data_IF_079553995897
#
_entry.id   IF_079553995897
#
_cell.length_a   1.000
_cell.length_b   1.000
_cell.length_c   1.000
_cell.angle_alpha   90.00
_cell.angle_beta   90.00
_cell.angle_gamma   90.00
#
_symmetry.space_group_name_H-M   'P 1'
#
loop_
_entity.id
_entity.type
_entity.pdbx_description
1 polymer ?
#
# COMPACT_ATOMS: atom_id res chain seq x y z
N UNK A 1 -17.78 24.42 78.46
CA UNK A 1 -18.14 23.51 79.22
C UNK A 1 -17.97 22.38 78.48
N UNK A 2 -17.22 20.90 79.36
CA UNK A 2 -16.11 20.04 78.74
C UNK A 2 -15.27 19.92 77.63
N UNK A 3 -14.09 19.45 78.17
CA UNK A 3 -13.46 18.48 77.76
C UNK A 3 -13.41 17.35 76.32
N UNK A 4 -11.98 17.82 75.74
CA UNK A 4 -11.19 16.45 75.90
C UNK A 4 -11.36 14.96 76.11
N UNK A 5 -10.57 14.51 74.56
CA UNK A 5 -9.52 13.21 75.35
C UNK A 5 -9.67 12.42 73.43
N UNK A 6 -8.55 12.52 73.06
CA UNK A 6 -7.52 11.23 72.60
C UNK A 6 -8.23 9.88 72.60
N UNK A 7 -8.02 8.80 71.94
CA UNK A 7 -7.40 7.48 72.07
C UNK A 7 -7.08 7.50 70.00
N UNK A 8 -6.04 6.78 69.73
CA UNK A 8 -5.57 5.95 69.68
C UNK A 8 -6.46 4.43 69.00
N UNK A 9 -5.75 4.45 67.96
CA UNK A 9 -5.02 3.19 67.54
C UNK A 9 -5.97 1.81 66.97
N UNK A 10 -5.81 1.03 66.04
CA UNK A 10 -5.05 -0.17 65.57
C UNK A 10 -5.61 -0.86 64.49
N UNK A 11 -4.45 -1.21 63.70
CA UNK A 11 -4.44 -1.90 62.53
C UNK A 11 -5.02 -3.30 62.38
N UNK A 12 -5.73 -3.01 60.95
CA UNK A 12 -6.01 -4.65 60.20
C UNK A 12 -4.93 -5.05 59.43
N UNK A 13 -4.20 -5.95 59.31
CA UNK A 13 -3.74 -6.88 58.45
C UNK A 13 -4.75 -7.65 57.79
N UNK A 14 -5.24 -8.27 56.78
CA UNK A 14 -5.58 -9.33 56.15
C UNK A 14 -5.66 -9.00 54.94
N UNK A 15 -4.48 -10.07 54.62
CA UNK A 15 -4.33 -11.34 54.16
C UNK A 15 -4.56 -11.54 52.72
N UNK A 16 -2.66 -11.54 51.82
CA UNK A 16 -2.91 -12.03 50.69
C UNK A 16 -3.67 -12.96 50.36
N UNK A 17 -4.68 -13.14 49.20
CA UNK A 17 -4.51 -14.88 48.64
C UNK A 17 -3.66 -14.41 47.59
N UNK A 18 -2.73 -15.63 47.39
CA UNK A 18 -1.51 -16.52 46.33
C UNK A 18 -2.44 -16.96 45.86
N UNK A 19 -2.28 -17.40 44.46
CA UNK A 19 -1.93 -18.38 43.11
C UNK A 19 -3.43 -17.95 42.47
N UNK A 20 -3.61 -17.91 41.24
CA UNK A 20 -2.84 -18.58 40.38
C UNK A 20 -2.01 -17.51 38.98
N UNK A 21 -1.20 -18.01 38.57
CA UNK A 21 -0.51 -17.67 37.38
C UNK A 21 -1.55 -17.05 36.18
N UNK A 22 -0.78 -16.21 35.10
CA UNK A 22 -1.17 -16.23 33.95
C UNK A 22 -1.87 -14.99 33.03
N UNK A 23 -1.84 -14.24 33.36
CA UNK A 23 -1.98 -12.81 32.00
C UNK A 23 -1.03 -11.40 31.97
N UNK A 24 0.08 -12.05 31.92
CA UNK A 24 1.17 -11.07 31.32
C UNK A 24 1.81 -12.03 29.95
N UNK A 25 1.31 -11.38 29.05
CA UNK A 25 2.00 -11.33 27.74
C UNK A 25 0.56 -12.36 26.56
N UNK A 26 -0.25 -11.11 26.27
CA UNK A 26 -1.22 -10.54 25.26
C UNK A 26 -1.73 -9.08 24.78
N UNK A 27 -0.13 -8.16 24.24
CA UNK A 27 -1.12 -7.06 23.84
C UNK A 27 0.33 -7.01 23.04
N UNK A 28 0.62 -7.13 21.81
CA UNK A 28 1.38 -6.71 20.66
C UNK A 28 0.45 -6.88 19.42
N UNK A 29 0.98 -5.70 18.92
CA UNK A 29 1.07 -5.56 17.11
C UNK A 29 -0.26 -5.35 16.83
N UNK A 30 -0.90 -4.11 16.80
CA UNK A 30 -1.35 -3.71 15.32
C UNK A 30 -2.03 -1.63 16.29
N UNK A 31 -0.34 -1.23 16.05
CA UNK A 31 -0.75 0.33 16.54
C UNK A 31 0.60 1.00 15.70
N UNK A 32 -0.19 1.75 14.68
CA UNK A 32 0.47 2.84 14.00
C UNK A 32 1.76 2.89 13.59
N UNK A 33 2.15 2.51 12.71
CA UNK A 33 3.27 2.81 12.03
C UNK A 33 3.48 4.53 11.26
N UNK A 34 2.74 4.54 11.81
CA UNK A 34 2.75 7.01 11.46
C UNK A 34 4.41 6.97 11.85
N UNK A 35 5.33 7.30 11.18
CA UNK A 35 6.23 8.28 11.09
C UNK A 35 7.58 7.90 12.33
N UNK A 36 8.34 7.15 12.00
CA UNK A 36 9.53 7.07 12.54
C UNK A 36 10.03 5.43 13.37
N UNK A 37 10.46 4.23 13.25
CA UNK A 37 10.86 3.02 13.40
C UNK A 37 10.23 2.23 14.39
N UNK A 38 9.66 1.52 14.10
CA UNK A 38 10.47 -0.13 14.96
C UNK A 38 9.79 -1.45 14.57
N UNK A 39 9.88 -2.09 13.54
CA UNK A 39 10.21 -3.74 13.83
C UNK A 39 11.71 -4.15 13.26
N UNK A 40 12.66 -4.33 14.31
CA UNK A 40 13.90 -4.60 14.30
C UNK A 40 13.92 -6.23 13.67
N UNK A 41 13.72 -6.28 12.53
CA UNK A 41 13.42 -7.32 11.55
C UNK A 41 15.57 -7.58 11.55
N UNK A 42 15.98 -8.46 12.60
CA UNK A 42 17.63 -8.35 12.85
C UNK A 42 18.19 -9.02 11.11
N UNK A 43 18.06 -8.33 10.32
CA UNK A 43 18.98 -8.39 8.79
C UNK A 43 20.53 -8.65 10.33
N UNK A 44 21.16 -9.68 10.28
CA UNK A 44 22.51 -9.98 10.92
C UNK A 44 23.38 -8.72 9.94
N UNK A 45 23.37 -7.83 10.18
CA UNK A 45 24.51 -6.80 10.15
C UNK A 45 25.46 -7.03 11.19
N UNK A 46 26.23 -8.15 10.87
CA UNK A 46 27.45 -8.80 10.93
C UNK A 46 27.92 -6.67 10.27
N UNK A 47 28.37 -6.24 11.94
CA UNK A 47 28.78 -5.01 12.04
C UNK A 47 30.21 -5.14 11.56
N UNK A 48 30.85 -5.22 10.27
CA UNK A 48 31.86 -5.44 9.72
C UNK A 48 31.84 -3.66 8.64
N UNK A 49 32.60 -2.69 8.92
CA UNK A 49 32.53 -1.58 8.83
C UNK A 49 32.45 -1.37 7.24
N UNK A 50 33.62 -2.64 6.88
CA UNK A 50 34.32 -2.58 5.30
C UNK A 50 33.23 -2.78 4.23
N UNK A 51 31.66 -3.40 4.51
CA UNK A 51 30.70 -3.65 3.64
C UNK A 51 29.35 -3.03 3.93
N UNK A 52 29.05 -2.72 2.72
CA UNK A 52 27.71 -2.00 2.74
C UNK A 52 26.77 -2.77 2.95
N UNK A 53 26.17 -2.18 3.68
CA UNK A 53 24.52 -2.92 4.33
C UNK A 53 23.14 -2.32 4.00
N UNK A 54 22.43 -3.06 4.09
CA UNK A 54 21.12 -2.76 3.89
C UNK A 54 20.23 -1.98 4.96
N UNK A 55 19.42 -1.05 4.97
CA UNK A 55 18.95 -0.47 5.56
C UNK A 55 17.80 -1.14 6.13
N UNK A 56 16.98 -0.71 7.59
CA UNK A 56 15.83 -1.33 7.66
C UNK A 56 14.88 -2.01 6.92
N UNK A 57 14.73 -1.40 5.47
CA UNK A 57 13.75 -1.53 4.76
C UNK A 57 14.09 -2.61 3.89
N UNK A 58 15.91 -3.14 4.05
CA UNK A 58 16.20 -4.10 3.24
C UNK A 58 16.90 -3.22 1.61
N UNK A 59 16.88 -2.04 1.81
CA UNK A 59 17.54 -0.95 0.56
C UNK A 59 19.06 -0.95 0.64
N UNK A 60 19.62 -1.38 0.08
CA UNK A 60 21.46 -0.97 -0.29
C UNK A 60 21.17 0.52 -1.08
N UNK A 61 22.39 1.28 -0.94
CA UNK A 61 22.40 2.42 -1.37
C UNK A 61 22.88 2.37 -2.66
N UNK A 62 22.22 3.24 -3.57
CA UNK A 62 22.86 3.46 -5.30
C UNK A 62 21.54 3.53 -6.09
N UNK A 63 21.18 3.26 -6.91
CA UNK A 63 19.65 3.67 -8.41
C UNK A 63 19.48 2.17 -8.24
N UNK A 64 18.30 2.85 -7.50
CA UNK A 64 16.97 1.33 -7.10
C UNK A 64 15.80 2.29 -8.41
N UNK A 65 15.58 0.87 -9.36
CA UNK A 65 14.10 1.06 -9.74
C UNK A 65 12.90 1.22 -8.88
N UNK A 66 11.91 1.63 -8.99
CA UNK A 66 11.29 2.28 -8.45
C UNK A 66 9.51 1.94 -8.52
N UNK A 67 9.20 0.81 -8.02
CA UNK A 67 7.71 0.28 -8.37
C UNK A 67 6.82 1.52 -7.17
N UNK A 68 5.45 1.99 -7.63
CA UNK A 68 4.48 2.30 -6.61
C UNK A 68 3.46 1.57 -6.70
N UNK A 69 2.71 1.12 -5.92
CA UNK A 69 1.76 0.56 -5.89
C UNK A 69 0.75 1.08 -5.14
N UNK A 70 -0.23 1.93 -5.83
CA UNK A 70 -1.19 2.92 -5.80
C UNK A 70 -2.62 1.88 -5.59
N UNK A 71 -2.83 1.28 -4.21
CA UNK A 71 -4.03 0.90 -4.26
C UNK A 71 -5.40 1.15 -3.63
N UNK A 72 -6.39 1.66 -4.14
CA UNK A 72 -7.37 2.42 -3.72
C UNK A 72 -8.28 1.28 -3.36
N UNK A 73 -8.80 1.76 -2.12
CA UNK A 73 -9.47 1.57 -0.80
C UNK A 73 -10.02 2.02 -0.05
N UNK A 74 -10.84 3.21 -1.01
CA UNK A 74 -12.00 3.56 -0.92
C UNK A 74 -13.29 2.38 -0.74
N UNK A 75 -14.48 2.76 0.13
CA UNK A 75 -15.74 2.31 0.22
C UNK A 75 -16.20 2.08 -1.40
N UNK A 76 -16.57 0.50 -2.18
CA UNK A 76 -16.32 -0.85 -1.18
C UNK A 76 -14.86 -1.19 -1.63
N UNK A 77 -14.57 -1.83 -0.96
CA UNK A 77 -12.83 -2.44 -1.27
C UNK A 77 -13.41 -3.63 -1.64
N UNK A 78 -12.46 -4.75 -2.03
CA UNK A 78 -12.50 -5.63 -3.23
C UNK A 78 -13.17 -7.07 -2.45
N UNK A 79 -13.61 -8.19 -2.86
CA UNK A 79 -14.30 -8.95 -2.24
C UNK A 79 -13.02 -9.96 -2.28
N UNK A 80 -13.51 -11.61 -1.54
CA UNK A 80 -12.54 -12.47 -1.00
C UNK A 80 -11.83 -12.93 -2.23
N UNK A 81 -12.46 -13.12 -3.64
CA UNK A 81 -12.01 -13.47 -4.53
C UNK A 81 -11.28 -12.40 -5.45
N UNK A 82 -10.74 -11.27 -5.29
CA UNK A 82 -10.08 -10.33 -6.13
C UNK A 82 -9.29 -10.18 -5.16
N UNK A 83 -9.76 -10.58 -3.73
CA UNK A 83 -8.79 -10.87 -2.43
C UNK A 83 -7.87 -12.08 -2.64
N UNK A 84 -7.87 -12.63 -3.05
CA UNK A 84 -6.90 -14.09 -3.14
C UNK A 84 -6.06 -13.29 -5.06
N UNK A 85 -6.85 -13.35 -5.82
CA UNK A 85 -6.03 -12.26 -6.95
C UNK A 85 -5.32 -11.15 -6.77
N UNK A 86 -5.16 -10.74 -6.24
CA UNK A 86 -4.66 -9.32 -5.50
C UNK A 86 -2.92 -10.19 -4.98
N UNK A 87 -3.27 -10.84 -3.91
CA UNK A 87 -2.56 -11.77 -2.66
C UNK A 87 -1.73 -12.16 -4.05
N UNK A 88 -2.18 -13.20 -5.09
CA UNK A 88 -1.68 -13.54 -6.19
C UNK A 88 -0.66 -12.57 -7.07
N UNK A 89 -1.20 -11.36 -7.63
CA UNK A 89 -0.80 -10.67 -7.79
C UNK A 89 0.83 -9.58 -7.51
N UNK A 90 0.68 -9.59 -6.05
CA UNK A 90 2.24 -9.31 -5.18
C UNK A 90 2.84 -10.32 -5.00
N UNK A 91 2.31 -11.21 -4.55
CA UNK A 91 3.60 -12.92 -5.10
C UNK A 91 4.35 -12.86 -6.26
N UNK A 92 3.63 -12.85 -7.29
CA UNK A 92 4.27 -12.76 -8.70
C UNK A 92 5.05 -11.79 -8.63
N UNK A 93 5.03 -10.56 -8.41
CA UNK A 93 5.71 -9.40 -8.30
C UNK A 93 6.54 -9.39 -7.31
N UNK A 94 6.69 -9.58 -6.42
CA UNK A 94 7.76 -10.22 -5.28
C UNK A 94 8.48 -11.18 -5.70
N UNK A 95 8.04 -12.16 -6.49
CA UNK A 95 8.94 -13.75 -6.60
C UNK A 95 9.49 -13.49 -7.79
N UNK A 96 9.64 -12.47 -8.69
CA UNK A 96 10.39 -12.17 -10.32
C UNK A 96 9.58 -11.23 -11.11
N UNK A 97 8.74 -10.33 -10.36
CA UNK A 97 8.22 -9.11 -11.30
C UNK A 97 9.68 -7.95 -10.54
N UNK A 98 9.87 -7.72 -9.55
CA UNK A 98 11.30 -6.83 -9.23
C UNK A 98 12.63 -7.28 -9.44
N UNK A 99 13.15 -6.45 -9.39
CA UNK A 99 14.80 -6.89 -9.09
C UNK A 99 15.13 -7.01 -8.39
N UNK A 100 16.49 -7.05 -8.05
CA UNK A 100 17.07 -7.08 -6.90
C UNK A 100 17.33 -5.25 -6.74
N UNK A 101 17.21 -5.23 -4.99
CA UNK A 101 17.37 -3.82 -4.51
C UNK A 101 16.28 -2.62 -5.37
N UNK A 102 15.51 -2.85 -6.39
CA UNK A 102 14.39 -2.41 -6.56
C UNK A 102 13.22 -2.10 -5.03
N UNK A 103 13.01 -0.49 -5.53
CA UNK A 103 12.02 -0.35 -4.46
C UNK A 103 10.49 -0.55 -4.29
N UNK A 104 9.65 -1.29 -3.67
CA UNK A 104 8.64 -0.99 -3.83
C UNK A 104 8.13 0.00 -2.58
N UNK A 105 6.76 1.09 -3.31
CA UNK A 105 6.39 2.25 -2.09
C UNK A 105 4.67 1.30 -2.34
N UNK A 106 4.29 1.45 -1.36
CA UNK A 106 2.48 1.21 -1.40
C UNK A 106 1.92 2.67 -0.63
N UNK A 107 1.07 2.65 -1.90
CA UNK A 107 0.11 4.06 -1.21
C UNK A 107 -1.15 3.60 -1.24
N UNK A 108 -2.30 4.00 -0.69
CA UNK A 108 -3.46 3.96 -0.17
C UNK A 108 -4.66 5.08 -0.33
N UNK A 109 -5.65 5.08 -1.05
CA UNK A 109 -6.33 6.24 -0.77
C UNK A 109 -7.30 6.17 0.58
N UNK A 110 -6.80 5.24 1.66
CA UNK A 110 -7.41 5.32 3.33
C UNK A 110 -7.22 6.48 3.80
N UNK A 111 -7.98 7.13 5.23
CA UNK A 111 -7.82 7.90 5.57
C UNK A 111 -6.67 8.86 6.05
N UNK A 112 -6.59 9.93 5.65
CA UNK A 112 -5.19 10.52 6.30
C UNK A 112 -4.01 10.25 5.21
N UNK A 113 -4.15 9.37 4.33
CA UNK A 113 -3.34 9.21 2.99
C UNK A 113 -3.41 9.79 1.81
N UNK A 114 -4.46 10.82 1.95
CA UNK A 114 -4.76 11.86 0.92
C UNK A 114 -4.29 13.51 1.19
N UNK A 115 -3.01 13.15 0.34
CA UNK A 115 -2.12 14.34 0.18
C UNK A 115 -2.05 15.11 -1.11
N UNK A 116 -0.98 16.15 -1.02
CA UNK A 116 -0.42 16.99 -2.04
C UNK A 116 0.28 16.32 -2.93
N UNK A 117 1.05 15.44 -1.97
CA UNK A 117 2.40 14.13 -2.04
C UNK A 117 2.19 13.68 -1.48
N UNK A 118 2.14 11.91 -2.49
CA UNK A 118 2.05 11.02 -1.58
C UNK A 118 3.21 10.59 -0.45
N UNK A 119 2.64 9.77 0.45
CA UNK A 119 3.04 9.18 1.72
C UNK A 119 2.90 7.55 1.77
N UNK A 120 4.04 6.34 1.57
CA UNK A 120 3.93 5.15 1.07
C UNK A 120 3.20 4.93 2.81
N UNK A 121 2.30 4.15 2.98
CA UNK A 121 2.03 3.42 4.09
C UNK A 121 3.37 2.42 4.75
N UNK A 122 4.04 1.87 3.53
CA UNK A 122 5.06 1.15 3.59
C UNK A 122 5.98 1.36 2.61
N UNK A 123 7.15 1.17 2.27
CA UNK A 123 8.49 1.21 1.78
C UNK A 123 9.12 0.05 2.07
N UNK A 124 9.84 -0.90 1.46
CA UNK A 124 11.20 -1.80 1.16
C UNK A 124 11.56 -1.89 -0.13
N UNK A 125 12.98 -2.48 0.19
CA UNK A 125 13.65 -3.13 -1.61
C UNK A 125 13.57 -4.84 -1.36
N UNK A 126 13.47 -5.10 -2.75
CA UNK A 126 14.01 -6.27 -3.10
C UNK A 126 15.01 -7.20 -2.42
N UNK A 127 14.89 -7.96 -1.74
CA UNK A 127 16.28 -8.79 -1.03
C UNK A 127 16.56 -9.75 -2.43
N UNK A 128 18.34 -9.22 -1.94
CA UNK A 128 18.87 -10.46 -2.83
C UNK A 128 18.63 -12.09 -2.63
N UNK A 129 18.29 -12.46 -3.83
CA UNK A 129 18.43 -13.22 -4.35
C UNK A 129 19.48 -14.77 -4.67
N UNK A 130 20.99 -14.14 -5.04
CA UNK A 130 22.18 -14.61 -5.02
C UNK A 130 23.14 -13.95 -4.60
N UNK A 131 24.19 -14.70 -3.80
CA UNK A 131 25.41 -14.10 -3.84
C UNK A 131 26.11 -12.88 -4.50
N UNK A 132 25.90 -13.15 -6.07
CA UNK A 132 26.62 -11.90 -6.88
C UNK A 132 25.95 -10.41 -6.90
N UNK A 133 24.33 -10.78 -6.20
CA UNK A 133 23.85 -9.56 -6.18
C UNK A 133 24.42 -8.87 -4.87
N UNK A 134 24.43 -9.54 -3.48
CA UNK A 134 25.35 -8.96 -2.73
C UNK A 134 26.72 -8.26 -3.15
N UNK A 135 27.53 -8.97 -3.31
CA UNK A 135 28.94 -8.32 -3.92
C UNK A 135 28.73 -7.51 -5.28
N UNK A 136 27.44 -7.00 -5.98
CA UNK A 136 27.89 -5.99 -7.00
C UNK A 136 27.19 -4.52 -6.19
N UNK A 137 26.53 -4.90 -4.99
CA UNK A 137 26.55 -3.58 -4.02
C UNK A 137 27.32 -3.47 -2.87
N UNK A 138 28.56 -4.02 -2.76
CA UNK A 138 29.93 -4.05 -2.14
C UNK A 138 29.01 -4.68 -0.84
N UNK A 139 28.18 -5.46 -0.95
CA UNK A 139 27.74 -6.52 0.69
C UNK A 139 28.70 -7.51 0.79
N UNK A 140 28.79 -8.18 2.00
CA UNK A 140 29.12 -9.20 2.12
C UNK A 140 28.29 -9.90 1.36
N UNK A 141 30.07 -11.26 0.81
CA UNK A 141 28.80 -12.22 0.04
C UNK A 141 28.60 -13.08 1.06
N UNK A 142 27.97 -14.25 0.54
CA UNK A 142 27.73 -14.75 1.82
C UNK A 142 26.94 -16.59 0.31
N UNK A 143 26.92 -17.47 1.41
CA UNK A 143 26.49 -19.19 0.30
C UNK A 143 24.80 -18.33 -0.24
N UNK A 144 24.94 -19.73 -1.18
CA UNK A 144 23.21 -18.98 -2.06
C UNK A 144 22.19 -19.52 -0.71
N UNK A 145 22.44 -20.41 -0.03
CA UNK A 145 21.51 -21.30 1.03
C UNK A 145 21.37 -19.93 1.95
N UNK A 146 22.39 -19.15 2.11
CA UNK A 146 22.27 -18.37 2.78
C UNK A 146 21.21 -16.73 3.03
N UNK A 147 21.63 -16.35 2.13
CA UNK A 147 21.13 -15.08 1.15
C UNK A 147 19.66 -15.76 1.00
N UNK A 148 19.17 -16.99 0.60
CA UNK A 148 17.70 -17.19 -0.09
C UNK A 148 17.35 -17.51 1.18
N UNK A 149 18.01 -17.56 2.39
CA UNK A 149 17.12 -18.45 4.00
C UNK A 149 16.47 -16.57 4.44
N UNK A 150 17.53 -15.71 4.18
CA UNK A 150 17.73 -14.20 4.80
C UNK A 150 16.61 -13.51 3.69
N UNK A 151 17.05 -13.28 2.23
CA UNK A 151 15.20 -13.27 1.60
C UNK A 151 13.74 -14.14 2.09
N UNK A 152 14.08 -15.28 2.31
CA UNK A 152 12.31 -15.80 2.81
C UNK A 152 12.38 -15.12 4.29
N UNK A 153 12.93 -14.82 5.06
CA UNK A 153 12.79 -14.59 6.12
C UNK A 153 12.08 -13.32 6.43
N UNK A 154 13.12 -12.10 5.19
CA UNK A 154 12.93 -11.02 5.10
C UNK A 154 11.20 -10.82 4.69
N UNK A 155 10.78 -11.18 3.73
CA UNK A 155 9.52 -11.87 3.05
C UNK A 155 8.52 -11.97 4.22
N UNK A 156 8.66 -12.99 4.69
CA UNK A 156 7.85 -13.66 6.36
C UNK A 156 7.60 -12.86 7.11
N UNK A 157 8.70 -11.92 7.39
CA UNK A 157 8.78 -11.09 8.91
C UNK A 157 8.54 -9.95 8.34
N UNK A 158 8.86 -9.10 7.29
CA UNK A 158 8.59 -7.60 6.93
C UNK A 158 7.49 -7.09 5.54
N UNK A 159 7.20 -8.40 4.73
CA UNK A 159 6.67 -8.07 3.32
C UNK A 159 5.44 -8.77 3.97
N UNK A 160 5.17 -9.45 4.01
CA UNK A 160 3.45 -10.45 3.96
C UNK A 160 2.72 -9.79 4.94
N UNK A 161 3.26 -9.03 6.66
CA UNK A 161 2.80 -8.55 7.60
C UNK A 161 2.06 -7.41 6.65
N UNK A 162 2.79 -6.40 6.17
CA UNK A 162 2.59 -4.90 5.30
C UNK A 162 1.41 -5.42 4.09
N UNK A 163 1.99 -6.55 3.61
CA UNK A 163 0.25 -7.10 2.63
C UNK A 163 -0.64 -7.37 2.85
N UNK A 164 -0.59 -8.28 4.14
CA UNK A 164 -1.88 -9.20 4.59
C UNK A 164 -2.52 -7.70 5.31
N UNK A 165 -1.99 -6.91 5.72
CA UNK A 165 -2.35 -5.52 6.58
C UNK A 165 -3.57 -4.92 5.81
N UNK A 166 -2.49 -4.82 4.22
CA UNK A 166 -2.72 -3.94 3.12
C UNK A 166 -3.93 -4.34 2.54
N UNK A 167 -3.80 -5.54 2.12
CA UNK A 167 -4.61 -6.08 1.59
C UNK A 167 -6.19 -6.83 2.06
N UNK A 168 -6.16 -6.50 3.22
CA UNK A 168 -7.66 -6.95 4.02
C UNK A 168 -8.29 -6.34 3.63
N UNK A 169 -9.66 -6.70 3.24
CA UNK A 169 -10.87 -6.48 2.94
C UNK A 169 -12.05 -5.36 3.88
N UNK A 170 -11.29 -5.66 4.94
CA UNK A 170 -12.47 -5.42 6.41
C UNK A 170 -11.20 -4.83 7.26
N UNK A 171 -10.49 -3.70 7.20
CA UNK A 171 -9.59 -3.36 8.24
C UNK A 171 -9.85 -2.70 9.78
N UNK A 172 -10.13 -3.84 10.37
CA UNK A 172 -10.54 -3.37 12.07
C UNK A 172 -9.76 -2.35 12.54
N UNK A 173 -8.55 -1.91 11.91
CA UNK A 173 -7.84 -0.62 12.49
C UNK A 173 -8.47 0.33 12.11
N UNK A 174 -8.19 1.52 13.01
CA UNK A 174 -9.03 3.08 12.94
C UNK A 174 -7.95 3.76 11.95
N UNK A 175 -6.84 3.72 11.98
CA UNK A 175 -5.97 4.08 10.64
C UNK A 175 -5.74 3.52 9.87
N UNK A 176 -6.94 2.50 9.51
CA UNK A 176 -6.92 2.15 8.00
C UNK A 176 -8.39 2.34 7.40
N UNK A 177 -9.09 3.31 8.16
CA UNK A 177 -11.08 3.35 7.80
C UNK A 177 -10.99 3.86 6.40
N UNK A 178 -11.74 3.25 5.77
CA UNK A 178 -12.10 3.24 4.24
C UNK A 178 -12.82 4.89 4.25
N UNK A 179 -12.32 5.04 3.07
CA UNK A 179 -13.10 6.90 2.64
C UNK A 179 -13.87 6.28 1.52
N UNK A 180 -14.97 7.43 1.57
CA UNK A 180 -16.16 7.27 1.08
C UNK A 180 -15.94 7.51 -0.41
N UNK A 181 -14.70 8.83 -0.95
CA UNK A 181 -14.53 9.37 -1.78
C UNK A 181 -13.25 8.35 -2.21
N UNK A 182 -13.53 8.38 -3.69
CA UNK A 182 -12.08 8.01 -4.28
C UNK A 182 -11.11 8.70 -5.09
N UNK A 183 -10.58 9.28 -4.41
CA UNK A 183 -9.73 10.31 -5.24
C UNK A 183 -8.23 9.84 -6.30
N UNK A 184 -8.57 8.83 -7.06
CA UNK A 184 -7.96 7.97 -8.11
C UNK A 184 -6.93 8.89 -8.80
N UNK A 185 -7.30 10.20 -9.59
CA UNK A 185 -6.65 11.19 -10.59
C UNK A 185 -5.66 11.54 -9.60
N UNK A 186 -6.14 12.05 -7.86
CA UNK A 186 -5.45 13.50 -7.30
C UNK A 186 -4.31 12.47 -6.86
N UNK A 187 -4.47 11.34 -6.80
CA UNK A 187 -3.28 10.10 -5.68
C UNK A 187 -2.42 9.95 -7.21
N UNK A 188 -2.65 9.80 -8.51
CA UNK A 188 -1.43 9.17 -9.33
C UNK A 188 -1.03 10.51 -10.07
N UNK A 189 -1.43 12.18 -9.23
CA UNK A 189 -1.12 13.33 -9.55
C UNK A 189 -0.09 13.05 -8.49
N UNK A 190 -0.83 12.92 -7.14
CA UNK A 190 0.37 13.11 -5.85
C UNK A 190 1.66 12.40 -5.69
N UNK A 191 1.34 11.13 -6.33
CA UNK A 191 2.57 9.67 -6.94
C UNK A 191 3.25 10.62 -7.76
N UNK A 192 2.80 10.94 -9.07
CA UNK A 192 3.98 11.64 -10.11
C UNK A 192 4.90 12.64 -9.29
N UNK A 193 4.69 13.29 -7.79
CA UNK A 193 5.05 14.38 -7.77
C UNK A 193 6.11 14.16 -6.90
N UNK A 194 6.26 12.89 -5.76
CA UNK A 194 7.13 11.96 -5.54
C UNK A 194 8.62 12.06 -5.63
N UNK A 195 9.47 12.40 -5.20
CA UNK A 195 10.97 12.63 -4.93
C UNK A 195 11.35 11.88 -5.76
N UNK A 196 11.44 9.92 -5.47
CA UNK A 196 11.74 8.84 -5.71
C UNK A 196 11.04 8.31 -6.54
N UNK A 197 9.54 8.97 -7.16
CA UNK A 197 9.25 8.67 -8.77
C UNK A 197 8.95 9.68 -9.56
N UNK A 198 10.83 10.61 -9.63
CA UNK A 198 10.82 11.50 -10.18
C UNK A 198 11.68 11.30 -11.84
N UNK A 199 11.57 12.11 -13.09
CA UNK A 199 12.11 11.15 -14.12
C UNK A 199 13.58 11.04 -14.13
N UNK A 200 14.23 11.53 -13.13
CA UNK A 200 15.78 11.18 -12.93
C UNK A 200 16.09 9.81 -12.33
N UNK A 201 15.07 9.11 -12.18
CA UNK A 201 15.08 7.23 -11.47
C UNK A 201 14.80 7.06 -12.90
N UNK A 202 15.87 5.81 -13.44
CA UNK A 202 15.69 5.67 -14.52
C UNK A 202 14.66 4.37 -14.54
N UNK A 203 14.37 3.61 -14.19
CA UNK A 203 13.05 2.64 -14.22
C UNK A 203 11.69 2.65 -13.00
N UNK A 204 11.11 3.30 -13.45
CA UNK A 204 9.30 3.30 -12.97
C UNK A 204 8.87 2.79 -13.45
N UNK A 205 7.76 1.89 -12.41
CA UNK A 205 6.44 1.44 -12.50
C UNK A 205 5.77 1.94 -11.56
N UNK A 206 4.03 1.85 -12.40
CA UNK A 206 2.98 2.42 -11.53
C UNK A 206 2.64 0.99 -11.56
N UNK A 207 1.84 0.75 -10.12
CA UNK A 207 0.65 -0.36 -10.30
C UNK A 207 -0.41 0.11 -9.73
N UNK A 208 -1.59 0.08 -10.44
CA UNK A 208 -2.85 0.74 -9.86
C UNK A 208 -3.75 -0.35 -9.69
N UNK A 209 -4.15 -0.60 -7.88
CA UNK A 209 -5.26 -1.50 -7.79
C UNK A 209 -6.62 -0.54 -7.60
N UNK A 210 -7.42 -0.32 -8.41
CA UNK A 210 -8.88 0.21 -8.33
C UNK A 210 -10.03 -0.09 -9.22
N UNK A 211 -11.17 -0.18 -8.92
CA UNK A 211 -12.34 -0.51 -9.90
C UNK A 211 -12.21 0.60 -11.31
N UNK A 212 -11.82 1.79 -10.65
CA UNK A 212 -11.26 3.11 -11.82
C UNK A 212 -12.77 4.13 -11.79
N UNK A 213 -13.80 3.99 -10.24
CA UNK A 213 -14.74 5.24 -9.96
C UNK A 213 -14.24 6.11 -9.27
N UNK A 214 -13.30 7.39 -9.85
CA UNK A 214 -13.36 8.17 -9.56
C UNK A 214 -14.78 8.50 -8.84
N UNK A 215 -14.65 9.48 -8.02
CA UNK A 215 -15.68 9.73 -6.94
C UNK A 215 -15.47 10.49 -6.23
N UNK A 216 -15.03 12.32 -6.49
CA UNK A 216 -14.78 13.47 -5.47
C UNK A 216 -16.05 14.63 -5.49
N UNK A 217 -16.23 15.58 -5.02
CA UNK A 217 -16.87 16.54 -4.99
C UNK A 217 -17.34 16.73 -6.44
N UNK A 218 -16.16 17.06 -7.34
CA UNK A 218 -15.28 17.16 -8.87
C UNK A 218 -16.04 16.26 -9.58
N UNK A 219 -16.03 15.09 -9.44
CA UNK A 219 -16.48 13.96 -10.50
C UNK A 219 -16.95 12.90 -10.48
N UNK A 220 -18.22 12.07 -10.20
CA UNK A 220 -18.43 11.07 -9.75
C UNK A 220 -18.97 10.75 -10.92
N UNK A 221 -17.71 9.36 -11.34
CA UNK A 221 -17.75 8.90 -12.67
C UNK A 221 -18.86 7.65 -12.33
N UNK A 222 -19.09 7.25 -13.72
CA UNK A 222 -20.80 6.45 -14.10
C UNK A 222 -21.70 6.40 -12.87
N UNK A 223 -21.90 7.17 -11.94
CA UNK A 223 -22.76 7.35 -11.03
C UNK A 223 -23.94 9.06 -11.42
N UNK A 224 -23.01 9.83 -12.14
CA UNK A 224 -23.46 11.15 -12.34
C UNK A 224 -23.64 11.45 -13.83
N UNK A 225 -24.54 11.74 -14.63
CA UNK A 225 -24.22 11.61 -15.94
C UNK A 225 -23.64 12.75 -16.16
N UNK A 226 -22.68 12.64 -17.38
CA UNK A 226 -21.55 13.76 -17.96
C UNK A 226 -20.22 13.46 -17.34
N UNK A 227 -20.21 12.95 -15.96
CA UNK A 227 -19.25 12.81 -14.62
C UNK A 227 -18.34 11.96 -15.17
N UNK A 228 -18.26 11.22 -16.43
CA UNK A 228 -17.57 10.27 -17.56
C UNK A 228 -17.23 10.57 -18.53
N UNK A 229 -16.68 12.38 -19.10
CA UNK A 229 -16.82 12.59 -20.17
C UNK A 229 -15.82 12.05 -20.98
N UNK A 230 -15.77 12.10 -23.08
CA UNK A 230 -14.60 11.63 -22.95
C UNK A 230 -13.55 12.01 -22.57
N UNK A 231 -12.36 11.15 -22.92
CA UNK A 231 -10.57 11.94 -22.35
C UNK A 231 -10.22 13.36 -22.87
N UNK A 232 -10.65 13.61 -24.28
CA UNK A 232 -10.07 14.92 -24.73
C UNK A 232 -11.31 15.94 -24.16
N UNK A 233 -12.37 16.07 -23.92
CA UNK A 233 -13.36 16.80 -23.09
C UNK A 233 -12.57 17.12 -21.82
N UNK A 234 -12.79 15.64 -21.08
CA UNK A 234 -12.19 16.16 -19.28
C UNK A 234 -10.62 17.41 -19.46
N UNK A 235 -9.93 16.74 -20.86
CA UNK A 235 -8.88 17.44 -20.73
C UNK A 235 -8.61 18.90 -20.62
N UNK A 236 -9.90 19.12 -21.41
CA UNK A 236 -10.08 20.28 -21.59
C UNK A 236 -10.77 21.53 -20.21
N UNK A 237 -11.07 20.20 -19.23
CA UNK A 237 -11.46 21.14 -17.78
C UNK A 237 -10.58 21.86 -17.02
N UNK A 238 -11.28 22.38 -16.47
CA UNK A 238 -10.67 23.35 -15.25
C UNK A 238 -9.89 22.10 -13.90
N UNK A 239 -10.96 21.25 -13.64
CA UNK A 239 -10.79 20.04 -12.79
C UNK A 239 -9.12 19.18 -13.29
N UNK A 240 -9.35 18.79 -14.66
CA UNK A 240 -7.98 18.29 -15.50
C UNK A 240 -6.69 19.04 -14.95
N UNK A 241 -6.29 20.22 -15.39
CA UNK A 241 -5.43 21.27 -14.97
C UNK A 241 -5.04 21.24 -13.72
N UNK A 242 -6.08 21.16 -12.66
CA UNK A 242 -5.42 20.95 -10.99
C UNK A 242 -4.98 19.44 -10.97
N UNK A 243 -5.74 18.38 -11.80
CA UNK A 243 -4.72 17.31 -10.62
C UNK A 243 -4.29 16.57 -12.15
N UNK A 244 -4.02 16.76 -13.02
CA UNK A 244 -2.84 16.28 -13.67
C UNK A 244 -1.92 15.94 -13.45
N UNK A 245 -1.10 14.75 -13.57
CA UNK A 245 0.09 14.21 -13.63
C UNK A 245 1.08 14.93 -13.80
N UNK A 246 2.51 15.52 -12.84
CA UNK A 246 3.80 16.01 -13.34
C UNK A 246 3.88 15.91 -14.67
N UNK A 247 4.59 14.35 -14.47
CA UNK A 247 4.61 13.73 -15.85
C UNK A 247 4.41 11.75 -15.50
N UNK A 248 4.09 10.84 -16.11
CA UNK A 248 4.58 9.80 -16.19
C UNK A 248 5.34 9.27 -17.42
N UNK A 249 6.45 9.85 -18.26
CA UNK A 249 7.50 10.06 -18.75
C UNK A 249 7.88 8.79 -18.93
N UNK A 250 8.06 8.01 -19.31
CA UNK A 250 9.08 6.67 -18.94
C UNK A 250 8.83 5.47 -17.97
N UNK A 251 7.23 5.73 -17.22
CA UNK A 251 6.61 5.43 -16.86
C UNK A 251 5.88 3.79 -17.07
N UNK A 252 6.32 2.66 -16.61
CA UNK A 252 5.59 1.65 -17.03
C UNK A 252 4.08 1.55 -16.15
N UNK A 253 2.67 1.63 -16.84
CA UNK A 253 1.70 1.12 -15.86
C UNK A 253 0.81 -0.22 -15.65
N UNK A 254 0.59 -0.56 -14.60
CA UNK A 254 -0.02 -1.60 -14.71
C UNK A 254 -1.07 -1.55 -13.70
N UNK A 255 -2.43 -1.86 -14.41
CA UNK A 255 -3.85 -1.11 -13.58
C UNK A 255 -4.70 -2.84 -13.48
N UNK A 256 -4.79 -3.23 -12.38
CA UNK A 256 -5.44 -4.03 -11.68
C UNK A 256 -6.71 -3.55 -11.39
N UNK A 257 -7.53 -4.03 -12.70
CA UNK A 257 -8.91 -3.37 -12.55
C UNK A 257 -9.95 -4.15 -11.44
N UNK A 258 -10.34 -3.83 -10.53
CA UNK A 258 -11.54 -4.47 -9.86
C UNK A 258 -12.77 -4.53 -10.43
N UNK A 259 -13.14 -5.26 -11.17
CA UNK A 259 -14.28 -5.34 -11.95
C UNK A 259 -15.32 -4.91 -11.06
N UNK A 260 -16.85 -4.48 -10.59
CA UNK A 260 -17.37 -4.09 -10.25
C UNK A 260 -18.86 -4.87 -11.44
N UNK A 261 -19.81 -5.25 -10.16
CA UNK A 261 -21.55 -5.58 -10.88
C UNK A 261 -22.27 -3.88 -11.21
N UNK A 262 -23.08 -3.85 -12.61
CA UNK A 262 -23.84 -2.57 -11.77
C UNK A 262 -23.59 -1.70 -13.71
N UNK A 263 -22.67 -1.73 -14.49
CA UNK A 263 -22.43 -0.82 -15.33
C UNK A 263 -23.01 -1.31 -16.22
N UNK A 264 -23.95 0.10 -17.01
CA UNK A 264 -24.92 0.24 -17.64
C UNK A 264 -26.09 -0.49 -16.82
N UNK A 265 -26.06 -0.29 -15.79
CA UNK A 265 -27.54 -0.63 -14.99
C UNK A 265 -27.49 0.08 -14.18
N UNK A 266 -28.28 -0.36 -12.73
CA UNK A 266 -29.32 0.73 -11.92
C UNK A 266 -28.00 1.73 -11.40
N UNK A 267 -27.03 0.55 -11.16
CA UNK A 267 -26.02 1.66 -9.71
C UNK A 267 -24.99 2.37 -10.44
N UNK A 268 -24.80 2.02 -11.40
CA UNK A 268 -23.68 2.65 -12.52
C UNK A 268 -24.36 2.82 -13.95
N UNK A 269 -25.34 3.55 -14.24
CA UNK A 269 -25.83 3.90 -14.78
C UNK A 269 -25.42 4.84 -15.88
N UNK A 270 -24.09 5.44 -16.03
CA UNK A 270 -23.45 6.16 -17.07
C UNK A 270 -22.65 6.20 -17.91
N UNK A 271 -22.04 5.18 -17.73
CA UNK A 271 -20.84 4.15 -18.33
C UNK A 271 -20.93 2.52 -18.40
N UNK A 272 -20.27 2.66 -19.35
CA UNK A 272 -19.48 1.00 -19.50
C UNK A 272 -18.62 0.91 -19.28
N UNK A 273 -18.13 -0.33 -18.45
CA UNK A 273 -16.70 -1.06 -17.92
C UNK A 273 -15.48 -0.47 -19.14
N UNK A 274 -16.06 -0.66 -20.55
CA UNK A 274 -15.02 -0.44 -21.71
C UNK A 274 -14.33 1.60 -22.00
N UNK A 275 -15.78 2.41 -21.80
CA UNK A 275 -15.27 3.48 -21.60
C UNK A 275 -14.60 4.21 -20.14
N UNK A 276 -14.51 3.73 -19.36
CA UNK A 276 -13.92 3.32 -18.01
C UNK A 276 -12.54 3.16 -17.94
N UNK A 277 -12.29 2.01 -19.25
CA UNK A 277 -11.13 1.04 -19.46
C UNK A 277 -9.96 2.27 -20.31
N UNK A 278 -11.11 3.01 -21.53
CA UNK A 278 -10.64 3.76 -22.57
C UNK A 278 -9.96 4.90 -21.86
N UNK A 279 -11.04 5.71 -20.83
CA UNK A 279 -10.51 7.02 -20.26
C UNK A 279 -9.39 7.06 -19.73
N UNK A 280 -9.28 5.68 -18.59
CA UNK A 280 -7.84 5.58 -18.19
C UNK A 280 -6.80 5.20 -18.91
N UNK A 281 -6.56 4.76 -19.55
CA UNK A 281 -5.52 4.41 -20.80
C UNK A 281 -5.40 5.64 -21.99
N UNK A 282 -6.53 6.64 -21.97
CA UNK A 282 -5.77 8.05 -22.69
C UNK A 282 -5.18 8.79 -21.65
N UNK A 283 -5.80 8.74 -20.34
CA UNK A 283 -5.23 9.46 -19.27
C UNK A 283 -3.87 9.39 -19.17
N UNK A 284 -3.20 7.76 -18.99
CA UNK A 284 -2.11 7.54 -19.29
C UNK A 284 -1.14 7.76 -19.91
N UNK A 285 -1.44 7.48 -21.53
CA UNK A 285 -1.02 7.60 -22.51
C UNK A 285 -0.78 9.03 -22.79
N UNK A 286 -1.43 10.43 -22.34
CA UNK A 286 -1.50 11.69 -22.82
C UNK A 286 -0.29 12.20 -20.86
N UNK A 287 -0.46 11.90 -20.24
CA UNK A 287 0.59 11.78 -19.02
C UNK A 287 1.80 11.34 -19.47
N UNK A 288 2.90 10.39 -20.69
CA UNK A 288 3.59 10.08 -21.12
C UNK A 288 3.92 8.62 -20.91
N UNK A 289 2.91 7.81 -20.09
CA UNK A 289 3.33 6.69 -19.99
C UNK A 289 4.11 5.44 -20.92
N UNK A 290 5.19 5.01 -20.89
CA UNK A 290 5.47 4.05 -21.73
C UNK A 290 4.83 3.08 -22.09
N UNK A 291 3.84 2.34 -21.28
CA UNK A 291 3.43 1.54 -21.71
C UNK A 291 1.85 1.62 -20.59
N UNK A 292 0.65 0.89 -20.71
CA UNK A 292 -0.26 1.11 -20.51
C UNK A 292 -1.00 -0.36 -21.17
N UNK A 293 -1.27 -1.29 -19.34
CA UNK A 293 -1.44 -2.92 -19.31
C UNK A 293 -3.15 -2.58 -17.85
N UNK A 294 -3.81 -3.08 -18.87
CA UNK A 294 -5.29 -2.99 -17.47
C UNK A 294 -5.79 -4.73 -17.60
N UNK A 295 -5.47 -5.08 -16.41
CA UNK A 295 -5.76 -6.55 -16.19
C UNK A 295 -7.24 -6.39 -15.67
N UNK A 296 -8.37 -7.66 -15.97
CA UNK A 296 -9.41 -7.28 -15.21
C UNK A 296 -9.27 -8.40 -13.54
N UNK A 297 -9.45 -8.22 -12.52
CA UNK A 297 -9.62 -9.22 -11.41
C UNK A 297 -10.93 -9.26 -11.53
N UNK A 298 -11.36 -10.66 -11.19
CA UNK A 298 -12.47 -10.87 -11.41
C UNK A 298 -13.33 -11.02 -10.02
N UNK A 299 -14.77 -10.82 -10.29
CA UNK A 299 -15.55 -10.66 -9.36
C UNK A 299 -15.92 -12.17 -8.07
N UNK A 300 -15.60 -12.55 -7.51
CA UNK A 300 -16.68 -13.87 -6.65
C UNK A 300 -17.66 -14.26 -7.58
N UNK A 301 -17.99 -15.25 -7.72
CA UNK A 301 -19.80 -15.71 -8.35
C UNK A 301 -20.03 -15.74 -6.37
N UNK A 302 -21.34 -14.12 -6.94
CA UNK A 302 -22.19 -14.00 -5.96
C UNK A 302 -23.17 -15.28 -5.56
N UNK A 303 -22.88 -15.76 -4.71
CA UNK A 303 -24.11 -16.81 -4.48
C UNK A 303 -25.40 -15.90 -3.73
N UNK A 304 -26.25 -15.76 -4.92
CA UNK A 304 -27.68 -14.82 -4.72
C UNK A 304 -28.61 -16.42 -4.09
N UNK A 305 -28.33 -16.30 -2.53
CA UNK A 305 -28.71 -16.28 -1.82
C UNK A 305 -30.69 -16.11 -1.92
N UNK A 306 -31.13 -17.02 -1.77
CA UNK A 306 -32.76 -17.54 -2.10
C UNK A 306 -33.57 -17.10 -1.01
#
# INVERSE_FOLDING_TARGET
>A
MSINKKRRGRNKRGRASRNGSRTWFKIAAAGVATAGTVGTVGFLAMKDASYVQADANGCYPGVQAHTVALIDSSEPRWDAAQTRDLSAVFDNLLSGGMRFNERLSIVTTEEGQIGAVAHPVASFCQPATTPTELVRVGAKSATLAFVQKQAEHFRETVIEPVLTAVLDPSPENAARRQERESPILEQIQSVSRMTEFREDVQERHLILVSDLLQSTVEMQACVRQGDLPSFGHFKATEYFDRIKPYSLRGVRVTVYMLIRGGYGGEYLPFCSEDELTDFYRAYFEDAGASSVEIIRLRMGAHVSGQ
#
